data_IF_724529142324
#
_entry.id   IF_724529142324
#
_cell.length_a   1.000
_cell.length_b   1.000
_cell.length_c   1.000
_cell.angle_alpha   90.00
_cell.angle_beta   90.00
_cell.angle_gamma   90.00
#
_symmetry.space_group_name_H-M   'P 1'
#
loop_
_entity.id
_entity.type
_entity.pdbx_description
1 polymer ?
#
# COMPACT_ATOMS: atom_id res chain seq x y z
N UNK A 1 23.69 22.49 35.07
CA UNK A 1 23.63 21.40 34.67
C UNK A 1 22.67 20.79 34.10
N UNK A 2 21.76 21.70 34.08
CA UNK A 2 19.98 21.07 33.07
C UNK A 2 20.33 21.16 31.37
N UNK A 3 21.10 21.76 30.58
CA UNK A 3 20.89 22.49 29.28
C UNK A 3 21.67 20.96 29.19
N UNK A 4 22.82 20.53 29.22
CA UNK A 4 23.63 19.68 28.79
C UNK A 4 22.96 18.35 28.92
N UNK A 5 22.63 17.89 30.10
CA UNK A 5 21.68 16.80 29.67
C UNK A 5 20.71 16.82 29.07
N UNK A 6 19.51 18.10 28.87
CA UNK A 6 19.00 17.93 27.55
C UNK A 6 18.83 17.87 26.11
N UNK A 7 20.50 18.02 26.36
CA UNK A 7 20.73 18.03 24.75
C UNK A 7 21.17 16.50 24.47
N UNK A 8 21.93 15.66 25.31
CA UNK A 8 22.02 14.38 25.23
C UNK A 8 20.73 13.65 25.30
N UNK A 9 19.89 13.76 25.79
CA UNK A 9 18.70 13.41 25.74
C UNK A 9 17.67 13.51 24.48
N UNK A 10 17.88 15.04 24.05
CA UNK A 10 17.07 14.96 22.32
C UNK A 10 17.90 14.40 21.63
N UNK A 11 19.66 14.43 21.91
CA UNK A 11 20.33 13.68 20.62
C UNK A 11 19.90 12.46 20.74
N UNK A 12 19.59 12.12 21.69
CA UNK A 12 19.19 10.04 21.94
C UNK A 12 18.06 9.91 22.15
N UNK A 13 16.73 10.80 21.74
CA UNK A 13 15.49 10.50 21.12
C UNK A 13 15.52 10.36 19.56
N UNK A 14 16.27 11.79 19.38
CA UNK A 14 16.91 11.12 17.42
C UNK A 14 17.40 10.32 17.20
N UNK A 15 18.15 9.62 17.93
CA UNK A 15 18.86 8.69 17.32
C UNK A 15 17.87 7.37 17.03
N UNK A 16 17.15 7.17 18.50
CA UNK A 16 16.38 6.07 19.07
C UNK A 16 15.14 6.15 17.93
N UNK A 17 14.48 7.34 17.33
CA UNK A 17 13.40 7.49 16.23
C UNK A 17 14.05 6.76 15.01
N UNK A 18 15.60 7.33 14.60
CA UNK A 18 15.93 6.82 13.26
C UNK A 18 16.43 5.44 13.40
N UNK A 19 16.71 4.79 14.04
CA UNK A 19 16.78 3.22 14.55
C UNK A 19 15.35 2.77 14.73
N UNK A 20 14.64 3.13 15.21
CA UNK A 20 12.93 2.11 14.88
C UNK A 20 12.93 2.30 13.80
N UNK A 21 12.73 3.31 13.46
CA UNK A 21 12.47 3.90 11.74
C UNK A 21 13.36 3.00 10.83
N UNK A 22 14.51 2.28 10.94
CA UNK A 22 15.28 1.84 10.06
C UNK A 22 15.31 0.46 10.45
N UNK A 23 15.24 -0.55 11.46
CA UNK A 23 14.94 -1.68 11.96
C UNK A 23 13.42 -2.21 11.44
N UNK A 24 12.46 -1.17 11.76
CA UNK A 24 11.01 -1.46 11.45
C UNK A 24 10.63 -2.05 10.10
N UNK A 25 11.42 -1.83 9.57
CA UNK A 25 11.54 -2.01 7.65
C UNK A 25 9.83 -1.36 7.22
N UNK A 26 9.39 -0.08 8.28
CA UNK A 26 8.01 -0.20 7.87
C UNK A 26 8.01 0.69 6.87
N UNK A 27 7.51 0.01 5.55
CA UNK A 27 6.75 1.61 4.60
C UNK A 27 5.72 1.88 4.59
N UNK A 28 5.18 3.29 4.19
CA UNK A 28 4.10 3.85 4.21
C UNK A 28 2.90 2.97 3.85
N UNK A 29 1.55 3.29 4.49
CA UNK A 29 0.91 2.19 3.77
C UNK A 29 0.54 2.76 2.23
N UNK A 30 0.44 1.75 1.48
CA UNK A 30 -0.07 2.04 0.44
C UNK A 30 -1.55 2.54 -0.05
N UNK A 31 -2.20 3.69 -0.27
CA UNK A 31 -3.53 4.30 -0.40
C UNK A 31 -3.87 4.04 -1.61
N UNK A 32 -4.80 3.16 -1.80
CA UNK A 32 -5.02 2.95 -3.56
C UNK A 32 -5.59 4.02 -4.00
N UNK A 33 -5.44 4.40 -5.40
CA UNK A 33 -6.13 5.88 -5.92
C UNK A 33 -7.42 5.82 -5.60
N UNK A 34 -7.82 7.57 -5.94
CA UNK A 34 -9.68 7.44 -5.63
C UNK A 34 -10.17 7.33 -7.54
N UNK A 35 -10.98 6.55 -6.83
CA UNK A 35 -11.60 6.16 -7.86
C UNK A 35 -12.24 7.56 -8.91
N UNK A 36 -11.85 7.57 -10.03
CA UNK A 36 -12.03 8.24 -10.85
C UNK A 36 -13.60 8.36 -11.89
N UNK A 37 -14.00 9.60 -12.06
CA UNK A 37 -15.41 9.13 -13.27
C UNK A 37 -15.05 9.07 -14.28
N UNK A 38 -13.73 8.53 -15.08
CA UNK A 38 -13.79 8.58 -16.26
C UNK A 38 -13.63 6.79 -16.34
N UNK A 39 -13.48 6.67 -14.78
CA UNK A 39 -13.78 4.53 -14.88
C UNK A 39 -14.73 4.32 -14.40
N UNK A 40 -15.54 4.87 -13.98
CA UNK A 40 -16.66 4.89 -13.35
C UNK A 40 -17.69 4.93 -14.89
N UNK A 41 -17.45 5.82 -16.05
CA UNK A 41 -18.34 6.23 -17.14
C UNK A 41 -17.74 5.11 -18.11
N UNK A 42 -16.41 4.13 -17.67
CA UNK A 42 -15.75 3.67 -18.85
C UNK A 42 -16.81 2.23 -18.11
N UNK A 43 -16.56 1.83 -17.07
CA UNK A 43 -17.40 0.44 -16.73
C UNK A 43 -19.08 0.61 -16.97
N UNK A 44 -19.95 1.93 -16.57
CA UNK A 44 -21.09 1.74 -17.43
C UNK A 44 -21.39 1.76 -18.84
N UNK A 45 -20.26 1.81 -19.55
CA UNK A 45 -20.48 1.94 -20.93
C UNK A 45 -20.16 0.87 -21.10
N UNK A 46 -19.41 0.27 -20.66
CA UNK A 46 -18.64 -1.61 -21.02
C UNK A 46 -20.30 -2.56 -20.82
N UNK A 47 -21.45 -1.86 -20.11
CA UNK A 47 -22.90 -2.62 -19.73
C UNK A 47 -23.69 -1.90 -20.79
N UNK A 48 -23.96 -3.59 -21.94
CA UNK A 48 -24.70 -3.40 -22.70
C UNK A 48 -25.10 -4.61 -23.09
N UNK A 49 -26.67 -4.49 -23.24
CA UNK A 49 -27.80 -5.76 -23.68
C UNK A 49 -28.23 -5.41 -24.95
N UNK A 50 -27.61 -6.45 -25.77
CA UNK A 50 -28.23 -6.81 -27.40
C UNK A 50 -28.76 -8.18 -26.98
N UNK A 51 -30.08 -7.83 -28.15
CA UNK A 51 -30.70 -8.93 -28.56
C UNK A 51 -30.67 -8.94 -30.11
N UNK A 52 -30.19 -10.64 -30.70
CA UNK A 52 -30.23 -10.52 -32.04
C UNK A 52 -30.05 -11.90 -32.45
N UNK A 53 -29.75 -12.33 -33.63
CA UNK A 53 -29.62 -13.40 -34.26
C UNK A 53 -28.13 -13.45 -34.20
N UNK A 54 -27.16 -14.22 -34.08
CA UNK A 54 -26.03 -14.43 -34.57
C UNK A 54 -26.13 -14.49 -36.24
N UNK A 55 -24.33 -14.68 -36.26
CA UNK A 55 -24.51 -14.65 -37.83
C UNK A 55 -24.47 -16.41 -37.61
N UNK A 56 -25.39 -17.14 -38.80
CA UNK A 56 -25.39 -18.30 -38.86
C UNK A 56 -24.56 -18.78 -40.46
N UNK A 57 -23.28 -19.82 -39.98
CA UNK A 57 -22.66 -20.44 -41.22
C UNK A 57 -23.75 -21.81 -42.42
N UNK A 58 -24.55 -21.08 -43.54
CA UNK A 58 -24.99 -22.35 -43.82
C UNK A 58 -24.26 -23.16 -43.94
N UNK A 59 -23.03 -22.87 -44.94
CA UNK A 59 -22.61 -23.36 -45.71
C UNK A 59 -21.00 -23.23 -45.03
N UNK A 60 -20.03 -24.06 -44.40
CA UNK A 60 -18.56 -23.49 -44.41
C UNK A 60 -18.04 -23.49 -45.50
N UNK A 61 -16.85 -22.80 -45.65
CA UNK A 61 -16.16 -22.94 -46.69
C UNK A 61 -15.68 -24.04 -46.96
N UNK A 62 -14.96 -23.82 -48.02
CA UNK A 62 -14.62 -25.70 -48.29
C UNK A 62 -13.47 -25.40 -50.07
N UNK A 63 -12.76 -26.15 -50.23
CA UNK A 63 -11.77 -26.18 -51.19
C UNK A 63 -11.75 -27.93 -52.16
N UNK A 64 -11.89 -27.60 -53.01
CA UNK A 64 -12.11 -28.37 -54.45
C UNK A 64 -10.77 -28.38 -55.60
N UNK A 65 -9.67 -29.42 -54.82
CA UNK A 65 -8.70 -28.74 -56.40
C UNK A 65 -7.59 -27.62 -56.09
N UNK A 66 -7.85 -27.09 -54.68
CA UNK A 66 -6.70 -26.24 -54.54
C UNK A 66 -7.61 -24.60 -54.72
N UNK A 67 -9.33 -24.23 -55.21
CA UNK A 67 -9.85 -23.47 -55.09
C UNK A 67 -10.66 -23.16 -54.08
N UNK A 68 -10.45 -22.40 -53.19
CA UNK A 68 -11.40 -21.78 -51.96
C UNK A 68 -12.70 -21.10 -52.33
N UNK A 69 -13.65 -22.18 -52.04
CA UNK A 69 -15.02 -21.55 -52.25
C UNK A 69 -15.41 -20.82 -50.89
N UNK A 70 -15.94 -19.39 -50.82
CA UNK A 70 -16.25 -18.75 -49.85
C UNK A 70 -17.48 -19.26 -49.16
N UNK A 71 -17.63 -19.92 -47.88
CA UNK A 71 -18.86 -20.41 -47.21
C UNK A 71 -19.70 -18.97 -46.82
N UNK A 72 -21.34 -19.40 -47.08
CA UNK A 72 -22.63 -18.88 -47.31
C UNK A 72 -22.81 -18.94 -45.54
N UNK A 73 -22.66 -17.51 -45.14
CA UNK A 73 -23.09 -17.02 -44.09
C UNK A 73 -24.19 -15.91 -44.06
N UNK A 74 -25.71 -16.48 -43.10
CA UNK A 74 -26.26 -15.35 -42.75
C UNK A 74 -25.67 -14.09 -41.89
N UNK A 75 -25.77 -12.46 -42.27
CA UNK A 75 -25.43 -11.81 -41.32
C UNK A 75 -26.24 -11.78 -39.95
N UNK A 76 -25.33 -11.51 -38.60
CA UNK A 76 -26.13 -11.15 -37.69
C UNK A 76 -27.29 -10.02 -38.12
N UNK A 77 -28.77 -10.19 -37.30
CA UNK A 77 -29.27 -9.27 -36.94
C UNK A 77 -29.33 -8.48 -35.76
N UNK A 78 -29.02 -7.70 -35.53
CA UNK A 78 -29.68 -7.04 -33.89
C UNK A 78 -30.66 -6.35 -33.85
N UNK A 79 -31.79 -6.69 -32.88
CA UNK A 79 -32.90 -6.23 -32.91
C UNK A 79 -33.46 -5.08 -32.22
N UNK A 80 -32.07 -5.01 -30.92
CA UNK A 80 -31.91 -4.30 -30.52
C UNK A 80 -30.34 -3.78 -29.09
N UNK A 81 -30.47 -3.00 -29.20
CA UNK A 81 -28.95 -3.09 -28.20
C UNK A 81 -29.61 -1.74 -26.95
N UNK A 82 -29.27 -1.77 -25.65
CA UNK A 82 -29.60 -0.69 -24.67
C UNK A 82 -27.64 -1.00 -24.02
N UNK A 83 -27.37 0.54 -23.62
CA UNK A 83 -26.69 1.16 -23.31
C UNK A 83 -27.05 0.97 -21.70
N UNK A 84 -25.90 0.75 -20.71
CA UNK A 84 -26.35 1.34 -19.59
C UNK A 84 -25.42 2.43 -18.74
N UNK A 85 -24.85 3.29 -19.62
CA UNK A 85 -23.62 4.00 -19.67
C UNK A 85 -24.04 5.29 -18.55
N UNK A 86 -25.74 5.62 -18.40
CA UNK A 86 -26.00 6.58 -17.63
C UNK A 86 -26.12 5.77 -16.05
N UNK A 87 -25.74 5.04 -16.22
CA UNK A 87 -25.72 4.07 -13.95
C UNK A 87 -24.18 4.45 -13.82
N UNK A 88 -23.48 5.22 -14.72
CA UNK A 88 -22.57 5.99 -14.10
C UNK A 88 -22.06 6.37 -12.51
N UNK A 89 -23.15 7.08 -12.62
CA UNK A 89 -23.23 8.40 -10.99
C UNK A 89 -23.19 7.13 -10.00
N UNK A 90 -24.20 5.77 -10.09
CA UNK A 90 -24.47 4.96 -8.89
C UNK A 90 -23.07 4.01 -9.29
N UNK A 91 -22.45 3.79 -9.76
CA UNK A 91 -21.00 3.06 -9.85
C UNK A 91 -20.10 3.90 -9.23
N UNK A 92 -20.14 4.77 -9.13
CA UNK A 92 -18.93 5.81 -8.93
C UNK A 92 -19.41 5.69 -7.69
N UNK A 93 -20.45 6.32 -6.88
CA UNK A 93 -20.53 5.80 -5.26
C UNK A 93 -20.51 4.51 -4.64
N UNK A 94 -20.73 3.13 -5.62
CA UNK A 94 -19.96 1.93 -4.88
C UNK A 94 -18.74 2.19 -4.74
N UNK A 95 -18.06 2.58 -6.17
CA UNK A 95 -16.26 2.55 -5.94
C UNK A 95 -15.69 3.30 -4.62
N UNK A 96 -16.58 4.64 -4.55
CA UNK A 96 -16.14 5.43 -3.48
C UNK A 96 -16.46 4.80 -2.28
N UNK A 97 -17.40 4.00 -2.25
CA UNK A 97 -17.83 3.54 -0.67
C UNK A 97 -16.58 1.95 -0.32
N UNK A 98 -16.45 1.58 -1.93
CA UNK A 98 -15.41 0.29 -1.83
C UNK A 98 -14.30 0.57 -1.80
N UNK A 99 -13.46 1.85 -2.06
CA UNK A 99 -12.54 2.55 -1.78
C UNK A 99 -12.21 3.22 -0.34
N UNK A 100 -13.20 3.75 0.48
CA UNK A 100 -12.93 4.28 1.70
C UNK A 100 -12.50 2.92 2.81
N UNK A 101 -13.17 1.96 2.56
CA UNK A 101 -13.05 1.03 3.13
C UNK A 101 -12.02 0.13 2.80
N UNK A 102 -11.17 -0.01 1.50
CA UNK A 102 -9.69 -0.17 1.37
C UNK A 102 -8.48 0.39 1.94
N UNK A 103 -9.16 1.84 1.95
CA UNK A 103 -8.41 2.45 2.34
C UNK A 103 -8.18 2.34 4.13
N UNK A 104 -9.12 2.27 4.90
CA UNK A 104 -9.61 1.87 5.81
C UNK A 104 -8.45 1.07 6.47
N UNK A 105 -8.89 -0.26 5.81
CA UNK A 105 -8.08 -1.51 6.39
C UNK A 105 -6.50 -1.12 5.96
N UNK A 106 -6.14 -0.46 4.63
CA UNK A 106 -4.82 -0.33 4.81
C UNK A 106 -3.60 0.36 5.83
N UNK A 107 -4.78 1.46 6.25
CA UNK A 107 -4.21 1.92 7.78
C UNK A 107 -3.93 0.92 8.63
N UNK A 108 -5.20 0.68 8.86
CA UNK A 108 -5.61 0.03 10.12
C UNK A 108 -4.03 -1.63 10.18
N UNK A 109 -4.25 -1.90 9.03
CA UNK A 109 -3.08 -2.97 8.55
C UNK A 109 -1.76 -2.28 8.96
N UNK A 110 -1.39 -1.30 8.41
CA UNK A 110 -0.05 -0.51 8.61
C UNK A 110 0.27 -0.36 10.29
N UNK A 111 -0.87 -0.11 11.28
CA UNK A 111 -1.18 0.39 12.52
C UNK A 111 -0.23 -0.97 13.10
N UNK A 112 -1.45 -2.09 12.32
CA UNK A 112 -0.82 -3.36 13.48
C UNK A 112 0.66 -3.97 13.27
N UNK A 113 0.86 -3.73 11.94
CA UNK A 113 2.33 -3.91 11.52
C UNK A 113 3.41 -3.27 12.34
N UNK A 114 2.88 -1.88 12.62
CA UNK A 114 3.90 -1.29 13.79
C UNK A 114 3.69 -2.03 14.95
N UNK A 115 2.53 -2.24 15.25
CA UNK A 115 2.53 -2.94 16.64
C UNK A 115 3.71 -4.05 16.85
N UNK A 116 3.02 -5.05 15.53
CA UNK A 116 3.76 -6.24 15.38
C UNK A 116 5.24 -5.73 15.32
N UNK A 117 5.50 -5.43 14.33
CA UNK A 117 6.86 -5.01 14.13
C UNK A 117 8.15 -4.34 15.80
N UNK A 118 7.25 -3.48 16.27
CA UNK A 118 8.00 -3.04 17.67
C UNK A 118 7.97 -4.60 18.72
N UNK A 119 6.65 -5.39 18.75
CA UNK A 119 6.66 -6.38 19.67
C UNK A 119 8.08 -7.49 19.35
N UNK A 120 8.16 -7.87 18.00
CA UNK A 120 9.29 -8.49 17.70
C UNK A 120 10.41 -7.87 17.60
N UNK A 121 11.03 -6.34 17.93
CA UNK A 121 11.83 -5.81 17.99
C UNK A 121 12.16 -6.08 19.29
N UNK A 122 11.30 -5.73 20.34
CA UNK A 122 11.51 -5.93 21.70
C UNK A 122 11.41 -7.26 22.14
N UNK A 123 11.08 -8.46 21.36
CA UNK A 123 11.53 -9.68 21.82
C UNK A 123 13.17 -10.61 21.12
N UNK A 124 13.29 -9.84 20.49
CA UNK A 124 14.52 -9.81 19.73
C UNK A 124 15.83 -9.65 20.78
N UNK A 125 16.42 -10.56 21.26
CA UNK A 125 17.84 -10.64 21.72
C UNK A 125 19.09 -10.19 20.84
N UNK A 126 19.11 -9.86 19.13
CA UNK A 126 19.49 -9.25 18.80
C UNK A 126 19.60 -8.26 18.68
N UNK A 127 18.75 -7.44 18.88
CA UNK A 127 18.12 -5.93 19.12
C UNK A 127 18.34 -5.26 20.25
N UNK A 128 18.00 -6.01 21.20
CA UNK A 128 18.11 -5.14 22.62
C UNK A 128 19.51 -5.87 23.50
N UNK A 129 20.48 -6.52 22.72
CA UNK A 129 21.70 -6.63 23.05
C UNK A 129 22.66 -5.45 22.90
N UNK A 130 22.73 -5.09 21.33
CA UNK A 130 23.37 -4.46 20.90
C UNK A 130 23.19 -2.57 21.57
N UNK A 131 21.42 -2.57 22.12
CA UNK A 131 20.83 -1.55 22.34
C UNK A 131 21.35 -1.64 23.88
N UNK A 132 21.19 -2.57 24.69
CA UNK A 132 21.46 -2.26 26.28
C UNK A 132 23.14 -2.39 26.78
N UNK A 133 23.91 -2.66 25.35
CA UNK A 133 25.71 -2.11 25.55
C UNK A 133 25.67 -0.68 25.17
N UNK A 134 25.50 -0.32 24.02
CA UNK A 134 25.46 1.18 24.10
C UNK A 134 24.70 1.75 24.65
N UNK A 135 23.84 1.03 25.72
CA UNK A 135 23.03 2.47 26.45
C UNK A 135 23.91 2.13 27.80
N UNK A 136 24.38 1.26 28.07
CA UNK A 136 25.81 0.53 29.08
C UNK A 136 26.71 1.60 29.22
N UNK A 137 27.23 1.72 27.95
CA UNK A 137 28.64 2.16 27.35
C UNK A 137 28.41 3.86 27.63
N UNK A 138 27.14 4.18 27.56
CA UNK A 138 26.94 5.90 27.36
C UNK A 138 26.72 5.90 28.85
N UNK A 139 25.91 5.29 29.85
CA UNK A 139 25.71 5.94 30.86
C UNK A 139 27.20 5.75 31.37
N UNK A 140 28.08 4.51 31.88
CA UNK A 140 29.03 4.52 31.94
C UNK A 140 30.30 6.19 31.57
N UNK A 141 29.99 6.53 30.09
CA UNK A 141 31.16 7.16 30.16
C UNK A 141 30.89 8.61 30.71
N UNK A 142 29.05 8.88 30.95
CA UNK A 142 28.59 9.77 31.25
C UNK A 142 29.18 10.39 32.81
N UNK A 143 28.95 8.95 33.38
CA UNK A 143 29.11 8.84 34.79
C UNK A 143 31.14 8.69 34.85
N UNK A 144 31.72 8.36 34.17
CA UNK A 144 33.13 8.35 34.70
C UNK A 144 33.64 10.01 34.01
N UNK A 145 32.68 10.53 33.10
CA UNK A 145 33.35 12.07 32.93
C UNK A 145 32.64 12.89 34.45
N UNK A 146 31.98 12.87 34.92
CA UNK A 146 31.67 13.31 35.94
C UNK A 146 32.37 13.45 37.23
N UNK A 147 32.77 12.13 37.68
CA UNK A 147 33.98 11.58 38.20
C UNK A 147 34.92 12.62 38.17
N UNK A 148 35.41 12.40 36.81
CA UNK A 148 37.10 13.35 36.30
C UNK A 148 36.56 14.55 36.40
N UNK A 149 35.54 15.21 36.21
CA UNK A 149 35.50 16.68 36.91
C UNK A 149 35.42 16.97 38.18
N UNK A 150 34.61 15.97 39.07
CA UNK A 150 34.75 15.94 40.39
C UNK A 150 36.27 16.15 40.92
N UNK A 151 36.90 15.16 40.19
CA UNK A 151 38.54 14.94 40.41
C UNK A 151 39.39 16.69 40.24
N UNK A 152 38.93 16.92 39.22
CA UNK A 152 39.50 18.04 38.84
C UNK A 152 39.46 19.37 39.10
N UNK A 153 38.52 18.93 40.50
CA UNK A 153 37.88 20.57 40.78
C UNK A 153 37.16 21.66 40.30
N UNK A 154 36.07 20.47 39.04
CA UNK A 154 35.18 21.92 38.29
C UNK A 154 34.33 21.39 39.28
N UNK A 155 33.56 22.13 39.68
CA UNK A 155 32.60 21.72 40.72
C UNK A 155 31.57 22.24 40.08
N UNK A 156 29.82 21.49 40.40
CA UNK A 156 28.74 22.61 40.00
C UNK A 156 28.46 23.43 39.26
#
# INVERSE_FOLDING_TARGET
>A
MGTKLVIYVLIFDVVLSLMVGAYGGLGAPSIPPEPSVGQAQAIAGSIIWSAGIPAITLIPSFSIAGSTFPGLTLPSITFFVISFGWLWPIILVFQWIAWVFSSIASVIGYILSIFTGSVSLLSGVPVLGPFLAVFTLLINLVLVWEIIKLIRGYGP
#
